data_IF_153566446525
#
_entry.id   IF_153566446525
#
_cell.length_a   1.000
_cell.length_b   1.000
_cell.length_c   1.000
_cell.angle_alpha   90.00
_cell.angle_beta   90.00
_cell.angle_gamma   90.00
#
_symmetry.space_group_name_H-M   'P 1'
#
loop_
_entity.id
_entity.type
_entity.pdbx_description
1 polymer ?
#
# COMPACT_ATOMS: atom_id res chain seq x y z
N UNK A 1 14.63 24.97 3.55
CA UNK A 1 14.84 23.73 4.10
C UNK A 1 13.08 23.36 4.12
N UNK A 2 12.38 23.12 3.28
CA UNK A 2 10.98 22.71 3.19
C UNK A 2 10.80 21.13 2.52
N UNK A 3 11.90 20.62 2.44
CA UNK A 3 11.76 18.81 1.57
C UNK A 3 11.34 18.01 2.12
N UNK A 4 10.85 17.85 3.63
CA UNK A 4 10.44 16.49 4.06
C UNK A 4 9.19 16.31 3.88
N UNK A 5 8.03 17.16 3.75
CA UNK A 5 6.51 16.58 4.51
C UNK A 5 5.82 15.86 3.68
N UNK A 6 6.13 16.31 1.97
CA UNK A 6 5.29 15.39 0.88
C UNK A 6 5.83 14.03 0.61
N UNK A 7 7.42 13.75 0.66
CA UNK A 7 8.09 12.75 -0.18
C UNK A 7 7.86 11.66 1.83
N UNK A 8 7.90 12.20 2.85
CA UNK A 8 7.87 11.57 3.57
C UNK A 8 6.17 10.86 3.93
N UNK A 9 5.26 11.96 4.01
CA UNK A 9 3.76 11.26 3.87
C UNK A 9 3.38 10.42 2.74
N UNK A 10 4.15 10.32 1.54
CA UNK A 10 3.91 9.49 0.29
C UNK A 10 4.69 8.28 0.71
N UNK A 11 5.93 8.24 1.12
CA UNK A 11 6.82 7.04 2.05
C UNK A 11 5.74 6.23 2.98
N UNK A 12 5.05 6.91 3.67
CA UNK A 12 3.80 6.75 5.14
C UNK A 12 2.80 6.03 4.21
N UNK A 13 2.11 6.49 2.94
CA UNK A 13 0.84 6.23 2.49
C UNK A 13 1.70 4.35 1.39
N UNK A 14 2.45 4.69 1.24
CA UNK A 14 3.21 3.28 0.47
C UNK A 14 3.27 2.22 1.79
N UNK A 15 3.65 2.54 2.87
CA UNK A 15 3.78 1.43 3.82
C UNK A 15 2.88 1.60 4.15
N UNK A 16 1.44 2.44 4.43
CA UNK A 16 0.18 1.73 5.09
C UNK A 16 -0.52 0.63 3.76
N UNK A 17 -0.13 1.23 2.46
CA UNK A 17 -0.71 0.44 1.60
C UNK A 17 -0.42 -1.07 1.51
N UNK A 18 0.52 -0.93 1.68
CA UNK A 18 1.76 -2.42 1.67
C UNK A 18 1.21 -3.27 3.31
N UNK A 19 1.03 -2.80 4.20
CA UNK A 19 0.05 -3.50 5.42
C UNK A 19 -0.84 -3.58 5.32
N UNK A 20 -1.46 -2.94 4.82
CA UNK A 20 -3.26 -2.93 4.54
C UNK A 20 -3.27 -4.65 3.49
N UNK A 21 -2.15 -4.59 2.59
CA UNK A 21 -2.75 -5.52 1.43
C UNK A 21 -1.66 -6.89 1.89
N UNK A 22 -0.93 -6.84 3.06
CA UNK A 22 -0.43 -7.71 3.88
C UNK A 22 -1.48 -8.57 4.71
N UNK A 23 -2.49 -7.64 5.58
CA UNK A 23 -3.57 -8.73 6.02
C UNK A 23 -4.23 -8.69 5.92
N UNK A 24 -4.86 -8.24 4.69
CA UNK A 24 -6.28 -8.56 3.43
C UNK A 24 -5.87 -10.22 2.82
N UNK A 25 -4.32 -10.12 2.61
CA UNK A 25 -4.01 -11.50 2.22
C UNK A 25 -3.89 -12.64 2.77
N UNK A 26 -3.42 -12.59 4.31
CA UNK A 26 -3.49 -12.97 5.68
C UNK A 26 -5.20 -13.52 6.17
N UNK A 27 -6.50 -12.42 5.83
CA UNK A 27 -7.49 -12.64 5.73
C UNK A 27 -8.13 -13.38 5.33
N UNK A 28 -8.08 -14.53 4.08
CA UNK A 28 -8.29 -15.20 3.32
C UNK A 28 -9.71 -15.62 2.74
N UNK A 29 -9.64 -15.90 1.82
CA UNK A 29 -10.91 -16.17 0.91
C UNK A 29 -11.20 -17.46 1.09
N UNK A 30 -12.11 -17.82 1.98
CA UNK A 30 -13.10 -19.20 2.09
C UNK A 30 -12.20 -19.95 3.26
N UNK A 31 -12.70 -21.23 3.25
CA UNK A 31 -13.00 -22.16 4.15
C UNK A 31 -11.62 -22.76 5.37
N UNK A 32 -10.01 -22.00 4.88
CA UNK A 32 -9.13 -22.37 5.45
C UNK A 32 -8.97 -21.00 6.62
N UNK A 33 -9.54 -21.81 7.55
CA UNK A 33 -9.23 -20.83 9.07
C UNK A 33 -7.68 -20.36 9.23
N UNK A 34 -6.61 -19.53 8.77
CA UNK A 34 -5.92 -19.04 8.93
C UNK A 34 -5.65 -17.77 9.88
N UNK A 35 -4.63 -17.92 10.71
CA UNK A 35 -5.06 -16.50 11.92
C UNK A 35 -4.62 -15.78 10.56
N UNK A 36 -4.92 -14.21 11.24
CA UNK A 36 -4.75 -12.96 10.72
C UNK A 36 -3.70 -12.76 11.35
N UNK A 37 -2.78 -11.71 10.06
CA UNK A 37 -1.39 -11.44 10.40
C UNK A 37 -1.83 -9.98 11.20
N UNK A 38 -1.33 -10.16 12.69
CA UNK A 38 -2.25 -9.53 13.74
C UNK A 38 -0.99 -8.33 14.09
N UNK A 39 -0.32 -8.55 13.46
CA UNK A 39 1.26 -8.08 13.42
C UNK A 39 1.46 -6.85 12.48
N UNK A 40 1.06 -7.27 11.10
CA UNK A 40 0.89 -6.21 10.38
C UNK A 40 -0.40 -5.34 10.99
N UNK A 41 -0.93 -5.66 11.36
CA UNK A 41 -2.31 -5.41 11.46
C UNK A 41 -2.04 -4.50 12.83
N UNK A 42 -1.28 -4.63 13.61
CA UNK A 42 -1.06 -3.62 14.70
C UNK A 42 -0.11 -2.27 14.04
N UNK A 43 1.16 -2.88 13.42
CA UNK A 43 1.49 -1.84 12.33
C UNK A 43 0.47 -0.82 11.95
N UNK A 44 -0.32 -1.20 11.20
CA UNK A 44 -1.17 -0.62 10.16
C UNK A 44 -2.22 0.27 11.31
N UNK A 45 -2.10 0.12 12.20
CA UNK A 45 -3.07 0.63 13.16
C UNK A 45 -2.34 1.75 13.98
N UNK A 46 -1.13 1.67 14.33
CA UNK A 46 -0.16 2.71 14.77
C UNK A 46 -0.05 3.66 14.08
N UNK A 47 -0.34 3.70 12.62
CA UNK A 47 -0.29 5.01 11.82
C UNK A 47 -1.53 5.37 11.47
N UNK A 48 -2.82 4.85 12.16
CA UNK A 48 -3.75 5.40 11.79
C UNK A 48 -4.10 5.89 13.26
N UNK A 49 -5.73 6.59 13.25
CA UNK A 49 -6.23 7.53 13.99
C UNK A 49 -6.58 6.39 15.46
N UNK A 50 -6.43 5.55 15.17
CA UNK A 50 -7.08 4.68 16.76
C UNK A 50 -5.81 4.68 17.64
N UNK A 51 -6.59 5.00 18.88
CA UNK A 51 -5.61 4.81 20.09
C UNK A 51 -5.34 3.03 20.63
N UNK A 52 -4.82 2.55 20.99
CA UNK A 52 -4.88 1.38 21.49
C UNK A 52 -4.83 1.43 23.35
N UNK A 53 -6.18 0.28 23.63
CA UNK A 53 -6.84 0.51 25.21
C UNK A 53 -6.46 -1.65 24.86
N UNK A 54 -6.17 -2.02 26.10
CA UNK A 54 -6.62 -2.89 26.27
C UNK A 54 -7.38 -2.99 27.73
N UNK A 55 -8.17 -4.03 27.80
CA UNK A 55 -9.55 -4.62 28.40
C UNK A 55 -10.08 -5.59 28.64
N UNK A 56 -9.87 -6.01 30.20
CA UNK A 56 -9.91 -7.81 29.73
C UNK A 56 -9.09 -8.38 29.41
N UNK A 57 -9.32 -9.02 28.32
CA UNK A 57 -8.57 -9.76 27.88
C UNK A 57 -8.50 -9.72 26.08
N UNK A 58 -9.19 -8.37 25.77
CA UNK A 58 -9.06 -7.68 24.35
C UNK A 58 -8.03 -6.80 24.20
N UNK A 59 -7.35 -6.80 23.16
CA UNK A 59 -6.69 -5.51 22.50
C UNK A 59 -7.43 -5.01 21.80
N UNK A 60 -8.08 -3.51 22.34
CA UNK A 60 -8.82 -2.89 21.27
C UNK A 60 -8.37 -1.83 20.95
N UNK A 61 -8.41 -1.17 19.71
CA UNK A 61 -8.23 0.13 19.18
C UNK A 61 -9.32 1.04 18.70
N UNK A 62 -9.90 2.42 19.58
CA UNK A 62 -10.45 2.84 19.65
C UNK A 62 -10.28 4.29 18.83
N UNK A 63 -11.34 4.62 17.83
CA UNK A 63 -11.02 6.20 17.09
C UNK A 63 -12.07 6.80 17.28
N UNK A 64 -12.31 8.07 18.16
CA UNK A 64 -13.12 9.02 18.29
C UNK A 64 -13.94 9.22 16.95
N UNK A 65 -15.40 10.00 17.22
CA UNK A 65 -15.74 10.51 16.33
C UNK A 65 -16.67 11.43 16.47
N UNK A 66 -16.33 12.27 15.80
CA UNK A 66 -17.28 14.05 16.54
C UNK A 66 -19.01 13.78 15.95
N UNK A 67 -19.50 13.77 17.01
CA UNK A 67 -21.00 13.73 16.90
C UNK A 67 -21.09 12.56 17.03
N UNK A 68 -20.59 11.20 17.28
CA UNK A 68 -21.21 9.74 16.85
C UNK A 68 -20.44 9.29 18.41
N UNK A 69 -21.07 8.04 18.49
CA UNK A 69 -20.35 6.48 19.04
C UNK A 69 -18.85 6.43 18.66
N UNK A 70 -18.12 6.16 19.33
CA UNK A 70 -16.59 5.57 18.78
C UNK A 70 -16.65 4.20 18.13
N UNK A 71 -15.60 4.45 17.03
CA UNK A 71 -15.57 2.94 16.14
C UNK A 71 -14.09 2.38 16.97
N UNK A 72 -14.18 1.20 17.18
CA UNK A 72 -13.86 0.25 18.38
C UNK A 72 -13.67 -0.84 17.51
N UNK A 73 -12.31 -1.28 16.91
CA UNK A 73 -11.50 -2.69 16.08
C UNK A 73 -11.17 -3.11 17.44
N UNK A 74 -11.29 -4.64 17.29
CA UNK A 74 -10.92 -5.78 18.00
C UNK A 74 -9.85 -6.25 17.23
N UNK A 75 -8.77 -6.64 18.23
CA UNK A 75 -7.56 -7.34 17.28
C UNK A 75 -7.32 -9.12 17.38
N UNK A 76 -8.31 -9.18 17.35
CA UNK A 76 -8.88 -10.28 16.96
C UNK A 76 -8.79 -11.24 15.43
N UNK A 77 -9.04 -12.42 15.12
CA UNK A 77 -8.77 -13.34 13.84
C UNK A 77 -9.85 -12.45 12.63
N UNK A 78 -11.18 -11.83 13.40
CA UNK A 78 -12.16 -11.57 12.37
C UNK A 78 -12.08 -10.13 12.45
N UNK A 79 -11.14 -9.23 12.72
CA UNK A 79 -10.90 -7.60 12.95
C UNK A 79 -12.00 -7.17 12.72
N UNK A 80 -12.97 -7.08 13.69
CA UNK A 80 -14.68 -6.61 13.97
C UNK A 80 -14.79 -5.23 13.95
N UNK A 81 -14.76 -4.39 13.31
CA UNK A 81 -15.10 -2.27 13.74
C UNK A 81 -16.21 -2.61 14.51
N UNK A 82 -16.98 -2.12 15.96
CA UNK A 82 -17.95 -1.65 15.85
C UNK A 82 -18.16 0.00 16.37
N UNK A 83 -19.53 0.19 16.48
CA UNK A 83 -19.26 1.43 17.10
C UNK A 83 -20.67 1.19 18.01
N UNK A 84 -19.76 1.55 19.09
CA UNK A 84 -20.56 1.56 19.94
C UNK A 84 -19.64 2.00 21.43
N UNK A 85 -19.49 1.78 22.55
CA UNK A 85 -19.15 1.71 23.85
C UNK A 85 -17.92 0.58 24.19
N UNK A 86 -16.72 1.11 24.50
CA UNK A 86 -15.76 0.14 25.41
C UNK A 86 -16.59 -0.93 26.14
N UNK A 87 -17.06 -0.59 26.97
CA UNK A 87 -17.92 -1.25 27.63
C UNK A 87 -18.75 -2.42 26.86
N UNK A 88 -19.60 -1.64 26.29
CA UNK A 88 -20.54 -2.41 25.61
C UNK A 88 -19.75 -3.52 24.26
N UNK A 89 -18.28 -3.37 23.93
CA UNK A 89 -17.90 -4.37 23.18
C UNK A 89 -17.21 -5.58 23.89
N UNK A 90 -16.38 -5.02 25.30
CA UNK A 90 -15.97 -5.92 26.20
C UNK A 90 -16.71 -6.81 26.73
N UNK A 91 -18.08 -6.64 27.21
CA UNK A 91 -19.28 -7.12 27.42
C UNK A 91 -19.50 -8.19 26.66
N UNK A 92 -19.77 -8.15 24.98
CA UNK A 92 -20.12 -8.73 24.07
C UNK A 92 -19.15 -9.71 24.03
N UNK A 93 -17.79 -9.42 24.22
CA UNK A 93 -16.47 -10.06 23.29
C UNK A 93 -15.56 -10.81 24.70
N UNK A 94 -15.90 -10.55 25.84
CA UNK A 94 -15.30 -11.43 26.88
C UNK A 94 -16.43 -10.76 27.90
N UNK A 95 -17.81 -11.87 27.84
CA UNK A 95 -18.48 -11.49 29.16
C UNK A 95 -17.91 -12.37 30.50
N UNK A 96 -18.22 -11.81 31.47
CA UNK A 96 -18.26 -12.61 32.87
C UNK A 96 -19.07 -13.26 32.95
N UNK A 97 -18.97 -14.19 34.28
CA UNK A 97 -19.67 -14.75 35.01
C UNK A 97 -20.91 -14.31 35.03
N UNK A 98 -21.38 -12.83 35.67
CA UNK A 98 -22.25 -11.77 36.34
C UNK A 98 -22.92 -11.24 35.26
N UNK A 99 -22.11 -10.89 33.82
CA UNK A 99 -22.74 -10.61 32.97
C UNK A 99 -24.25 -11.50 32.11
N UNK A 100 -23.70 -12.84 32.62
CA UNK A 100 -24.50 -13.84 32.02
C UNK A 100 -25.84 -14.04 32.73
N UNK A 101 -26.16 -13.14 33.88
CA UNK A 101 -27.05 -13.47 34.52
C UNK A 101 -28.60 -12.85 33.42
N UNK A 102 -28.28 -12.23 32.62
CA UNK A 102 -28.84 -11.21 32.24
C UNK A 102 -29.89 -11.68 30.77
N UNK A 103 -30.92 -12.63 30.70
CA UNK A 103 -31.52 -12.95 29.03
C UNK A 103 -31.45 -12.37 28.45
N UNK A 104 -31.13 -10.77 28.67
CA UNK A 104 -31.15 -9.86 27.31
C UNK A 104 -30.23 -9.31 27.09
N UNK A 105 -28.52 -9.60 28.09
CA UNK A 105 -27.37 -9.31 27.79
C UNK A 105 -26.78 -11.06 26.86
N UNK A 106 -27.42 -12.17 27.75
CA UNK A 106 -27.33 -13.59 26.42
C UNK A 106 -27.34 -13.29 25.03
N UNK A 107 -28.24 -12.55 24.89
CA UNK A 107 -29.23 -12.23 23.32
C UNK A 107 -28.03 -11.04 22.99
N UNK A 108 -27.85 -10.51 23.79
CA UNK A 108 -26.62 -9.55 23.17
C UNK A 108 -25.29 -10.06 22.81
N UNK A 109 -25.08 -10.83 23.68
CA UNK A 109 -23.47 -11.17 23.00
C UNK A 109 -23.69 -12.45 22.16
N UNK A 110 -24.94 -12.83 21.77
CA UNK A 110 -24.76 -14.08 20.67
C UNK A 110 -25.04 -13.26 19.73
N UNK A 111 -25.63 -12.24 19.71
CA UNK A 111 -25.80 -10.96 18.45
C UNK A 111 -25.22 -10.08 18.27
N UNK A 112 -23.98 -9.92 17.60
CA UNK A 112 -23.37 -8.63 17.92
C UNK A 112 -23.16 -7.51 16.13
N UNK A 113 -24.26 -8.20 15.53
CA UNK A 113 -24.34 -7.67 14.38
C UNK A 113 -25.72 -6.34 14.27
N UNK A 114 -25.95 -6.05 15.33
CA UNK A 114 -26.56 -5.17 15.44
C UNK A 114 -25.36 -3.77 15.88
N UNK A 115 -24.29 -3.89 15.92
CA UNK A 115 -22.96 -2.81 16.25
C UNK A 115 -21.88 -3.03 15.28
N UNK A 116 -22.01 -4.27 14.84
CA UNK A 116 -20.73 -4.36 14.10
C UNK A 116 -20.72 -3.80 12.48
N UNK A 117 -19.85 -3.20 12.13
CA UNK A 117 -20.03 -2.23 11.02
C UNK A 117 -19.19 -2.97 10.37
N UNK A 118 -18.57 -3.61 10.38
CA UNK A 118 -17.16 -4.64 9.26
C UNK A 118 -16.39 -5.69 9.88
N UNK A 119 -16.25 -6.32 8.76
CA UNK A 119 -14.90 -7.00 9.24
C UNK A 119 -14.01 -7.40 8.18
N UNK A 120 -12.36 -8.59 8.93
CA UNK A 120 -11.57 -8.69 8.00
C UNK A 120 -11.04 -7.63 6.60
N UNK A 121 -11.39 -8.39 5.38
CA UNK A 121 -10.90 -7.12 4.66
C UNK A 121 -11.74 -5.65 4.83
N UNK A 122 -13.21 -5.49 5.10
CA UNK A 122 -13.44 -4.38 5.07
C UNK A 122 -13.41 -3.35 5.94
N UNK A 123 -12.70 -4.15 7.31
CA UNK A 123 -11.92 -3.53 8.50
C UNK A 123 -10.71 -3.20 8.02
N UNK A 124 -9.78 -3.85 6.93
CA UNK A 124 -8.91 -3.17 6.55
C UNK A 124 -8.21 -2.29 6.05
N UNK A 125 -9.56 -2.25 4.79
CA UNK A 125 -9.65 -0.83 3.97
C UNK A 125 -10.42 0.36 4.84
N UNK A 126 -11.27 -0.08 5.91
CA UNK A 126 -11.49 0.76 7.00
C UNK A 126 -9.76 1.81 7.34
N UNK A 127 -9.62 1.26 8.16
CA UNK A 127 -8.64 1.60 8.72
C UNK A 127 -7.28 1.94 7.78
N UNK A 128 -7.08 0.99 6.62
CA UNK A 128 -6.75 1.97 5.30
C UNK A 128 -6.83 3.42 5.51
N UNK A 129 -7.97 4.06 4.78
CA UNK A 129 -8.34 4.88 4.78
C UNK A 129 -8.24 6.09 5.51
N UNK A 130 -8.58 5.76 6.60
CA UNK A 130 -8.42 6.60 7.85
C UNK A 130 -7.08 6.59 8.38
N UNK A 131 -6.15 5.88 8.11
CA UNK A 131 -4.68 6.43 8.06
C UNK A 131 -3.93 6.92 7.11
N UNK A 132 -4.41 6.81 5.66
CA UNK A 132 -4.49 7.70 4.10
C UNK A 132 -4.87 8.98 4.67
N UNK A 133 -6.35 9.43 5.21
CA UNK A 133 -6.41 10.59 5.26
C UNK A 133 -6.10 11.13 6.25
N UNK A 134 -5.32 10.96 7.43
CA UNK A 134 -4.42 11.60 8.08
C UNK A 134 -3.08 12.77 7.34
N UNK A 135 -2.68 11.91 6.01
CA UNK A 135 -1.83 12.40 5.31
C UNK A 135 -2.15 13.39 4.16
N UNK A 136 -1.27 14.59 4.27
CA UNK A 136 -0.72 15.76 3.30
C UNK A 136 -0.23 15.20 2.36
N UNK A 137 -0.90 14.74 1.23
CA UNK A 137 -0.53 13.86 -0.30
C UNK A 137 -0.42 14.91 -1.21
N UNK A 138 -0.45 16.13 -1.01
CA UNK A 138 -0.41 17.28 -2.16
C UNK A 138 0.89 17.48 -2.57
N UNK A 139 1.23 18.07 -3.71
CA UNK A 139 2.62 18.41 -4.30
C UNK A 139 2.27 19.30 -4.88
N UNK A 140 4.09 20.10 -4.56
CA UNK A 140 4.31 21.34 -6.01
C UNK A 140 5.19 21.00 -6.65
N UNK A 141 5.45 21.70 -8.31
CA UNK A 141 6.07 21.17 -8.96
C UNK A 141 7.44 21.30 -8.69
N UNK A 142 7.66 21.79 -7.56
CA UNK A 142 9.35 22.39 -7.07
C UNK A 142 9.63 20.64 -6.41
N UNK A 143 7.88 20.37 -5.55
CA UNK A 143 8.52 19.12 -4.62
C UNK A 143 9.46 17.22 -6.10
N UNK A 144 8.32 17.92 -7.46
CA UNK A 144 8.57 16.67 -8.14
C UNK A 144 10.04 16.99 -8.77
N UNK A 145 10.18 18.15 -9.01
CA UNK A 145 11.88 18.73 -9.61
C UNK A 145 13.01 18.55 -8.71
N UNK A 146 12.86 18.40 -7.46
CA UNK A 146 13.51 18.06 -6.42
C UNK A 146 13.85 16.73 -6.30
N UNK A 147 12.25 15.71 -6.06
CA UNK A 147 12.84 14.02 -6.49
C UNK A 147 13.43 13.79 -7.85
N UNK A 148 13.25 14.52 -8.44
CA UNK A 148 14.20 13.45 -10.03
C UNK A 148 15.94 14.10 -10.06
N UNK A 149 15.74 15.17 -9.57
CA UNK A 149 17.53 15.45 -9.14
C UNK A 149 18.00 14.85 -8.13
N UNK A 150 17.17 14.61 -7.00
CA UNK A 150 17.88 13.30 -5.98
C UNK A 150 18.02 12.08 -6.57
N UNK A 151 17.27 11.98 -7.17
CA UNK A 151 17.09 10.25 -8.22
C UNK A 151 18.07 10.29 -9.10
N UNK A 152 18.40 11.58 -9.77
CA UNK A 152 19.96 11.81 -10.34
C UNK A 152 21.00 11.76 -9.68
N UNK A 153 21.01 12.15 -8.71
CA UNK A 153 22.18 12.51 -7.71
C UNK A 153 22.82 10.94 -7.26
N UNK A 154 21.67 9.88 -7.06
CA UNK A 154 21.16 8.75 -6.19
C UNK A 154 22.34 8.10 -7.22
N UNK A 155 21.80 8.03 -8.90
CA UNK A 155 22.27 7.18 -9.83
C UNK A 155 23.66 7.19 -9.99
N UNK A 156 23.60 9.08 -10.40
CA UNK A 156 25.60 9.24 -10.67
C UNK A 156 26.36 8.67 -9.27
N UNK A 157 26.05 8.87 -7.93
CA UNK A 157 26.64 7.77 -6.96
C UNK A 157 26.79 6.86 -6.81
N UNK A 158 25.96 5.87 -7.53
CA UNK A 158 25.96 4.40 -7.38
C UNK A 158 24.79 3.85 -6.17
N UNK A 159 24.35 5.03 -5.96
CA UNK A 159 23.39 4.82 -4.68
C UNK A 159 21.95 4.19 -5.03
N UNK A 160 21.96 2.45 -5.27
CA UNK A 160 20.87 1.49 -5.77
C UNK A 160 20.33 2.04 -4.82
N UNK A 161 20.03 2.04 -3.36
CA UNK A 161 19.07 2.03 -2.42
C UNK A 161 18.13 3.74 -2.80
N UNK A 162 18.96 4.43 -2.93
CA UNK A 162 18.82 5.49 -3.31
C UNK A 162 17.76 5.99 -4.75
N UNK A 163 18.08 5.28 -5.93
CA UNK A 163 17.60 4.97 -6.91
C UNK A 163 16.27 4.23 -6.79
N UNK A 164 16.32 3.59 -5.79
CA UNK A 164 15.08 2.82 -5.75
C UNK A 164 14.09 3.42 -5.13
N UNK A 165 14.38 3.57 -4.33
CA UNK A 165 13.39 5.06 -3.08
C UNK A 165 12.86 6.01 -4.27
N UNK A 166 13.92 6.39 -4.97
CA UNK A 166 13.12 7.64 -5.66
C UNK A 166 11.74 7.25 -6.74
N UNK A 167 12.41 5.84 -7.47
CA UNK A 167 11.63 5.00 -8.55
C UNK A 167 10.30 4.69 -7.68
N UNK A 168 9.77 3.96 -6.65
CA UNK A 168 9.00 3.88 -5.86
C UNK A 168 8.27 4.96 -6.02
N UNK A 169 8.82 6.13 -5.14
CA UNK A 169 8.14 7.07 -5.38
C UNK A 169 7.51 7.92 -6.16
N UNK A 170 7.95 7.73 -7.64
CA UNK A 170 7.61 7.59 -8.64
C UNK A 170 6.91 7.04 -9.35
N UNK A 171 6.82 5.98 -8.85
CA UNK A 171 5.81 4.62 -9.25
C UNK A 171 4.35 5.42 -7.95
N UNK A 172 4.23 5.34 -7.08
CA UNK A 172 3.31 5.70 -6.02
C UNK A 172 2.42 6.90 -7.07
N UNK A 173 3.02 8.13 -7.42
CA UNK A 173 2.28 9.34 -7.68
C UNK A 173 1.55 8.58 -9.57
N UNK A 174 2.19 7.72 -10.04
CA UNK A 174 2.05 7.75 -11.85
C UNK A 174 1.08 5.96 -11.57
N UNK A 175 0.52 5.42 -10.31
CA UNK A 175 -0.08 4.51 -9.91
C UNK A 175 0.72 3.34 -10.70
N UNK A 176 1.98 3.05 -11.02
CA UNK A 176 2.62 2.19 -11.42
C UNK A 176 3.05 1.24 -10.52
N UNK A 177 2.81 -0.02 -10.71
CA UNK A 177 2.86 -1.43 -10.47
C UNK A 177 4.07 -2.02 -10.45
N UNK A 178 4.62 -3.34 -9.24
CA UNK A 178 5.60 -4.23 -9.53
C UNK A 178 5.52 -4.95 -10.81
N UNK A 179 6.14 -5.28 -11.74
CA UNK A 179 6.09 -6.53 -12.91
C UNK A 179 4.77 -7.76 -11.96
N UNK A 180 4.17 -8.16 -13.11
CA UNK A 180 3.35 -9.31 -12.62
C UNK A 180 4.46 -10.09 -12.76
N UNK A 181 4.32 -11.86 -12.30
CA UNK A 181 5.58 -12.71 -12.27
C UNK A 181 6.11 -13.05 -13.58
N UNK A 182 5.45 -12.78 -14.80
CA UNK A 182 5.81 -13.17 -16.04
C UNK A 182 7.02 -12.35 -16.51
N UNK A 183 6.62 -10.89 -16.03
CA UNK A 183 7.81 -10.02 -16.27
C UNK A 183 8.67 -9.41 -15.21
N UNK A 184 8.37 -10.55 -13.99
CA UNK A 184 9.73 -10.23 -13.11
C UNK A 184 11.14 -10.99 -13.33
N UNK A 185 11.72 -10.03 -12.94
CA UNK A 185 13.22 -9.77 -13.99
C UNK A 185 14.16 -9.91 -11.88
N UNK A 186 14.68 -11.15 -11.81
CA UNK A 186 15.56 -11.26 -10.71
C UNK A 186 16.51 -9.94 -10.78
N UNK A 187 17.18 -9.37 -9.52
CA UNK A 187 17.65 -8.54 -9.05
C UNK A 187 17.91 -7.28 -9.77
N UNK A 188 16.38 -6.58 -10.39
CA UNK A 188 15.97 -5.52 -10.83
C UNK A 188 15.17 -4.60 -10.08
N UNK A 189 14.80 -3.79 -10.10
CA UNK A 189 13.97 -2.80 -9.92
C UNK A 189 13.07 -1.84 -10.78
N UNK A 190 11.97 -2.53 -10.75
CA UNK A 190 10.98 -2.37 -12.02
C UNK A 190 9.31 -2.20 -11.52
N UNK A 191 8.82 -0.74 -12.53
CA UNK A 191 7.51 -0.19 -12.18
C UNK A 191 7.01 0.11 -13.43
N UNK A 192 5.71 -0.04 -13.69
CA UNK A 192 4.86 0.15 -15.21
C UNK A 192 3.45 -0.23 -15.01
N UNK A 193 2.64 0.42 -15.88
CA UNK A 193 1.52 0.28 -16.14
C UNK A 193 1.24 -1.45 -16.40
N UNK A 194 0.09 -2.13 -15.26
CA UNK A 194 0.14 -3.29 -15.54
C UNK A 194 -1.86 -2.98 -16.13
N UNK A 195 -1.40 -3.47 -17.12
CA UNK A 195 -3.21 -3.70 -18.31
C UNK A 195 -3.54 -5.19 -18.81
N UNK A 196 -4.37 -5.12 -19.23
CA UNK A 196 -4.84 -6.75 -19.98
C UNK A 196 -4.75 -6.18 -21.53
N UNK A 197 -4.29 -6.91 -22.10
CA UNK A 197 -4.11 -6.51 -23.63
C UNK A 197 -5.74 -7.46 -23.90
N UNK A 198 -5.85 -7.46 -25.49
CA UNK A 198 -6.77 -8.47 -26.13
C UNK A 198 -6.71 -9.98 -25.48
N UNK A 199 -8.12 -10.63 -25.92
CA UNK A 199 -8.22 -11.91 -25.11
C UNK A 199 -7.57 -12.24 -23.65
N UNK A 200 -7.70 -11.20 -22.76
CA UNK A 200 -7.30 -11.17 -21.15
C UNK A 200 -5.77 -11.64 -21.03
N UNK A 201 -4.57 -11.09 -21.90
CA UNK A 201 -3.35 -11.50 -21.69
C UNK A 201 -2.93 -11.02 -20.52
N UNK A 202 -2.43 -11.02 -20.20
CA UNK A 202 -1.19 -10.13 -19.37
C UNK A 202 -0.22 -8.91 -20.00
N UNK A 203 -0.29 -7.90 -19.89
CA UNK A 203 0.54 -6.78 -20.46
C UNK A 203 1.03 -5.68 -19.81
N UNK A 204 2.92 -5.35 -19.63
CA UNK A 204 2.93 -4.63 -18.98
C UNK A 204 3.91 -3.90 -19.23
N UNK A 205 3.63 -2.23 -18.96
CA UNK A 205 4.31 -1.24 -19.41
C UNK A 205 2.92 0.35 -20.14
N UNK A 206 3.75 1.18 -20.99
CA UNK A 206 5.60 1.91 -20.59
C UNK A 206 6.28 1.60 -19.14
N UNK A 207 7.25 1.14 -19.20
CA UNK A 207 7.75 0.78 -17.62
C UNK A 207 9.28 1.66 -17.62
N UNK A 208 9.53 1.75 -16.40
CA UNK A 208 11.07 2.07 -15.89
C UNK A 208 11.63 0.28 -15.39
N UNK A 209 12.68 0.59 -15.53
CA UNK A 209 13.52 -0.75 -14.98
C UNK A 209 14.98 -0.32 -14.84
N UNK A 210 15.42 -0.60 -13.55
CA UNK A 210 16.65 -0.67 -12.75
C UNK A 210 17.79 -1.69 -12.26
N UNK A 211 18.56 -1.88 -12.95
CA UNK A 211 19.67 -3.19 -12.97
C UNK A 211 21.02 -2.40 -11.94
N UNK A 212 20.48 -2.59 -10.72
CA UNK A 212 21.26 -2.70 -9.31
C UNK A 212 23.02 -2.46 -10.09
N UNK A 213 23.13 -3.87 -10.59
CA UNK A 213 24.38 -5.04 -10.39
C UNK A 213 25.11 -4.14 -11.65
N UNK A 214 24.84 -3.24 -12.71
CA UNK A 214 25.56 -2.43 -13.98
C UNK A 214 24.89 -0.93 -13.51
N UNK A 215 24.61 -0.80 -12.73
CA UNK A 215 23.92 0.84 -12.57
C UNK A 215 23.26 1.23 -13.47
N UNK A 216 22.38 0.23 -14.36
CA UNK A 216 21.81 0.90 -15.82
C UNK A 216 20.50 1.05 -15.18
N UNK A 217 19.74 2.32 -15.36
CA UNK A 217 18.31 2.82 -15.24
C UNK A 217 17.73 3.28 -17.01
N UNK A 218 16.89 2.45 -17.40
CA UNK A 218 15.90 2.74 -18.56
C UNK A 218 14.56 2.59 -18.23
N UNK A 219 14.08 3.20 -19.61
CA UNK A 219 12.56 4.09 -19.98
C UNK A 219 12.17 2.98 -20.76
N UNK A 220 10.97 2.05 -20.84
CA UNK A 220 10.65 1.51 -22.57
C UNK A 220 9.38 2.05 -22.37
N UNK A 221 9.19 2.85 -23.48
CA UNK A 221 7.80 3.69 -24.17
C UNK A 221 7.04 2.47 -24.34
N UNK A 222 6.78 1.59 -24.73
CA UNK A 222 6.26 0.07 -24.70
C UNK A 222 5.69 -0.80 -23.53
N UNK A 223 4.18 -0.90 -23.97
CA UNK A 223 3.61 -2.72 -23.39
C UNK A 223 4.12 -3.67 -24.10
N UNK A 224 4.52 -4.37 -22.81
CA UNK A 224 4.70 -5.81 -23.28
C UNK A 224 4.07 -7.03 -23.25
N UNK A 225 3.79 -7.63 -24.12
CA UNK A 225 2.79 -8.87 -23.74
C UNK A 225 3.63 -10.34 -23.70
N UNK A 226 3.16 -10.49 -22.06
CA UNK A 226 3.51 -11.84 -21.97
C UNK A 226 3.63 -13.24 -22.60
N UNK A 227 3.03 -13.71 -22.90
CA UNK A 227 3.15 -14.61 -24.41
C UNK A 227 3.90 -14.27 -25.74
N UNK A 228 4.47 -12.97 -26.10
CA UNK A 228 5.35 -12.68 -26.76
C UNK A 228 6.78 -12.81 -26.69
N UNK A 229 7.66 -14.59 -26.83
CA UNK A 229 8.49 -14.13 -26.73
C UNK A 229 9.67 -13.13 -26.87
N UNK A 230 9.85 -12.54 -28.53
CA UNK A 230 10.36 -11.75 -28.73
C UNK A 230 10.87 -10.11 -28.17
N UNK A 231 9.35 -9.89 -27.30
CA UNK A 231 9.07 -8.62 -26.48
C UNK A 231 9.66 -9.54 -24.97
N UNK A 232 9.82 -9.99 -24.55
CA UNK A 232 10.25 -10.91 -23.66
C UNK A 232 11.79 -11.34 -23.42
N UNK A 233 12.28 -11.99 -24.41
CA UNK A 233 13.81 -11.80 -24.86
C UNK A 233 14.68 -10.36 -25.09
N UNK A 234 13.69 -9.33 -25.44
CA UNK A 234 14.03 -7.99 -25.69
C UNK A 234 14.56 -7.14 -23.84
N UNK A 235 13.20 -7.16 -22.96
CA UNK A 235 13.13 -6.97 -22.08
C UNK A 235 14.05 -7.67 -21.11
N UNK A 236 15.01 -8.75 -20.89
CA UNK A 236 15.95 -9.31 -20.45
C UNK A 236 17.17 -8.95 -21.11
N UNK A 237 17.45 -8.81 -22.31
CA UNK A 237 18.66 -8.53 -22.74
C UNK A 237 18.78 -6.60 -22.56
N UNK A 238 17.96 -6.22 -22.41
CA UNK A 238 17.62 -4.71 -21.95
C UNK A 238 17.77 -4.45 -20.62
N UNK A 239 17.51 -5.42 -19.21
CA UNK A 239 18.15 -5.28 -18.42
C UNK A 239 19.48 -5.93 -18.15
N UNK A 240 20.13 -7.21 -19.01
CA UNK A 240 21.41 -7.37 -18.67
C UNK A 240 22.51 -6.45 -19.56
N UNK A 241 21.75 -5.26 -19.66
CA UNK A 241 22.20 -4.49 -21.19
C UNK A 241 23.13 -4.62 -22.12
N UNK A 242 22.70 -5.42 -22.84
CA UNK A 242 23.06 -5.96 -24.16
C UNK A 242 22.31 -5.70 -25.15
N UNK A 243 21.56 -4.50 -24.55
CA UNK A 243 20.26 -4.32 -25.86
C UNK A 243 20.25 -2.66 -25.08
N UNK A 244 20.41 -1.99 -25.94
CA UNK A 244 20.03 -0.61 -26.05
C UNK A 244 18.77 0.52 -26.40
N UNK A 245 18.25 1.10 -25.01
CA UNK A 245 16.60 1.95 -25.07
C UNK A 245 17.25 3.36 -25.80
N UNK A 246 15.92 4.20 -26.00
CA UNK A 246 16.43 5.31 -26.66
C UNK A 246 16.65 6.41 -25.13
N UNK A 247 15.56 6.09 -24.16
CA UNK A 247 15.73 6.96 -22.68
C UNK A 247 16.44 6.00 -21.99
N UNK A 248 17.39 6.51 -21.26
CA UNK A 248 18.46 5.92 -20.02
C UNK A 248 19.20 6.93 -19.56
N UNK A 249 19.30 6.61 -18.27
CA UNK A 249 20.52 7.21 -17.23
C UNK A 249 19.71 8.13 -16.78
N UNK A 250 20.16 9.64 -17.06
CA UNK A 250 19.15 10.60 -15.66
C UNK A 250 18.06 11.17 -16.43
N UNK A 251 18.09 11.03 -17.87
CA UNK A 251 16.65 11.22 -18.77
C UNK A 251 15.78 10.69 -18.50
N UNK A 252 15.69 9.35 -17.59
CA UNK A 252 14.57 8.55 -17.41
C UNK A 252 13.73 9.30 -15.88
N UNK A 253 14.77 9.62 -15.06
CA UNK A 253 14.12 10.88 -14.09
C UNK A 253 13.39 12.23 -15.24
N UNK A 254 13.99 12.84 -15.70
CA UNK A 254 13.50 14.02 -16.33
C UNK A 254 12.28 13.54 -17.04
N UNK A 255 12.55 12.02 -17.66
CA UNK A 255 10.52 11.39 -18.45
C UNK A 255 9.52 11.50 -17.38
N UNK A 256 10.34 11.00 -16.04
CA UNK A 256 9.46 10.75 -15.19
C UNK A 256 8.81 11.96 -14.17
N UNK A 257 9.34 12.65 -14.19
CA UNK A 257 9.08 13.69 -13.66
C UNK A 257 8.29 15.00 -14.78
N UNK A 258 8.74 14.59 -16.28
CA UNK A 258 7.30 15.29 -17.06
C UNK A 258 6.51 14.96 -16.91
N UNK A 259 6.23 13.56 -16.96
CA UNK A 259 4.52 12.47 -16.76
C UNK A 259 3.99 12.76 -15.75
N UNK A 260 4.41 13.22 -14.70
CA UNK A 260 3.83 13.83 -13.48
C UNK A 260 3.45 15.12 -13.43
N UNK A 261 4.19 15.91 -14.02
CA UNK A 261 4.23 17.07 -14.15
C UNK A 261 2.59 17.71 -15.09
N UNK A 262 2.61 16.59 -15.85
CA UNK A 262 1.67 16.79 -16.83
C UNK A 262 0.20 16.70 -16.81
N UNK A 263 0.24 15.80 -15.22
CA UNK A 263 -0.89 15.30 -14.43
C UNK A 263 -1.57 16.45 -13.74
N UNK A 264 -3.29 16.62 -14.05
CA UNK A 264 -4.06 17.39 -13.72
C UNK A 264 -4.25 17.92 -12.25
N UNK A 265 -4.17 16.70 -11.86
CA UNK A 265 -3.96 16.74 -10.31
C UNK A 265 -2.99 16.60 -9.34
N UNK A 266 -2.75 17.52 -8.53
CA UNK A 266 -1.11 17.54 -7.86
C UNK A 266 -1.65 16.87 -6.28
N UNK A 267 -2.05 15.90 -6.25
CA UNK A 267 -2.45 15.16 -5.68
C UNK A 267 -2.23 13.60 -5.15
N UNK A 268 -1.75 12.39 -4.69
CA UNK A 268 -1.92 11.54 -4.77
C UNK A 268 -2.70 11.24 -3.84
N UNK A 269 -3.90 9.89 -4.71
CA UNK A 269 -4.66 9.28 -4.21
C UNK A 269 -4.22 8.25 -4.00
#
# INVERSE_FOLDING_TARGET
>A
MKKTKFTENLLRKIEIDRLAAKVTASCGSGSTRRPVDKENMRRLLEMSPYEFQHERDLDLYVKTVEGALPMIMVLDNELPIFQSTVKDVTVRRSPRTLDLWSIRNIRNILVDSDIKLSSKDESVETVRKDAIGQLDLTYTDADIENLAQEGIAWLAGRNAKGVEKSLTLFAAMLGFQKPPRPFELEQTVSFGDSSTGPDNEAAFGPLVLYSPGNNILVWIDQSLASSDRQQMDFLRSVAAGETSVPLRGNAVFEKLQAIVLERPQRVVL
#
